data_IF_009974564253
#
_entry.id   IF_009974564253
#
_cell.length_a   1.000
_cell.length_b   1.000
_cell.length_c   1.000
_cell.angle_alpha   90.00
_cell.angle_beta   90.00
_cell.angle_gamma   90.00
#
_symmetry.space_group_name_H-M   'P 1'
#
loop_
_entity.id
_entity.type
_entity.pdbx_description
1 polymer ?
#
# COMPACT_ATOMS: atom_id res chain seq x y z
N UNK A 1 -18.63 -13.85 -0.65
CA UNK A 1 -17.33 -13.10 -0.26
C UNK A 1 -17.53 -11.26 -0.88
N UNK A 2 -17.42 -10.83 0.23
CA UNK A 2 -17.48 -9.13 0.69
C UNK A 2 -16.87 -8.40 -0.33
N UNK A 3 -17.66 -7.47 -1.11
CA UNK A 3 -16.75 -6.34 -1.86
C UNK A 3 -15.06 -5.51 -1.66
N UNK A 4 -15.54 -5.38 -0.47
CA UNK A 4 -14.43 -4.96 0.60
C UNK A 4 -13.00 -5.78 0.24
N UNK A 5 -13.41 -6.61 1.12
CA UNK A 5 -12.33 -7.83 1.00
C UNK A 5 -11.37 -8.20 -0.14
N UNK A 6 -12.23 -8.66 -1.57
CA UNK A 6 -11.69 -8.38 -2.45
C UNK A 6 -11.20 -7.34 -2.94
N UNK A 7 -11.62 -5.83 -2.51
CA UNK A 7 -11.01 -4.74 -3.07
C UNK A 7 -9.69 -4.52 -2.17
N UNK A 8 -9.46 -5.10 -0.64
CA UNK A 8 -8.21 -4.88 0.20
C UNK A 8 -7.26 -5.62 0.02
N UNK A 9 -7.15 -7.11 -0.79
CA UNK A 9 -6.45 -8.04 -0.82
C UNK A 9 -6.09 -8.02 -2.69
N UNK A 10 -6.71 -7.09 -3.72
CA UNK A 10 -6.76 -6.60 -4.79
C UNK A 10 -6.02 -5.04 -4.19
N UNK A 11 -5.98 -4.34 -3.82
CA UNK A 11 -5.23 -2.62 -2.86
C UNK A 11 -4.04 -3.29 -2.66
N UNK A 12 -3.43 -4.51 -1.70
CA UNK A 12 -2.18 -4.65 -1.18
C UNK A 12 -1.72 -5.07 -2.48
N UNK A 13 -2.21 -5.75 -3.54
CA UNK A 13 -1.68 -6.08 -5.08
C UNK A 13 -1.33 -5.08 -6.01
N UNK A 14 -2.21 -3.84 -5.52
CA UNK A 14 -2.27 -2.87 -6.50
C UNK A 14 -0.93 -1.56 -5.84
N UNK A 15 -0.76 -1.71 -4.62
CA UNK A 15 0.34 -1.01 -3.66
C UNK A 15 1.71 -1.09 -4.27
N UNK A 16 1.84 -2.71 -4.94
CA UNK A 16 2.80 -3.01 -5.92
C UNK A 16 2.75 -2.61 -7.02
N UNK A 17 1.96 -2.83 -7.61
CA UNK A 17 1.60 -2.91 -9.48
C UNK A 17 -0.03 -1.38 -9.32
N UNK A 18 0.76 0.36 -9.43
CA UNK A 18 -0.26 0.76 -9.88
C UNK A 18 -0.27 1.11 -11.59
N UNK A 19 -1.51 0.72 -12.26
CA UNK A 19 -1.81 0.84 -13.56
C UNK A 19 -2.72 2.29 -13.57
N UNK A 20 -2.47 3.03 -14.22
CA UNK A 20 -3.34 4.14 -14.98
C UNK A 20 -2.41 4.29 -16.36
N UNK A 21 -3.47 4.68 -17.67
CA UNK A 21 -3.06 4.28 -18.79
C UNK A 21 -2.96 5.11 -19.82
N UNK A 22 -2.30 6.47 -19.07
CA UNK A 22 -1.50 7.09 -20.27
C UNK A 22 -0.19 7.52 -20.23
N UNK A 23 1.03 7.70 -21.04
CA UNK A 23 2.17 8.35 -20.86
C UNK A 23 2.64 9.39 -20.27
N UNK A 24 1.64 10.41 -20.05
CA UNK A 24 1.95 11.11 -18.44
C UNK A 24 1.86 10.56 -17.49
N UNK A 25 0.67 9.62 -17.04
CA UNK A 25 1.31 9.13 -16.07
C UNK A 25 2.35 7.96 -15.49
N UNK A 26 2.89 7.56 -16.73
CA UNK A 26 4.05 6.86 -16.73
C UNK A 26 5.41 7.46 -15.87
N UNK A 27 5.18 8.71 -16.69
CA UNK A 27 6.45 9.81 -16.22
C UNK A 27 7.07 10.24 -14.97
N UNK A 28 4.99 10.76 -14.24
CA UNK A 28 5.06 10.83 -12.72
C UNK A 28 5.69 10.09 -12.21
N UNK A 29 4.82 8.71 -12.44
CA UNK A 29 5.36 7.32 -11.89
C UNK A 29 6.91 7.11 -11.61
N UNK A 30 7.40 7.35 -12.70
CA UNK A 30 8.91 6.91 -12.70
C UNK A 30 9.61 7.86 -12.13
N UNK A 31 9.28 9.18 -11.96
CA UNK A 31 9.48 10.11 -10.89
C UNK A 31 9.41 9.86 -9.51
N UNK A 32 8.38 9.78 -9.05
CA UNK A 32 7.51 9.10 -7.96
C UNK A 32 8.31 7.80 -7.30
N UNK A 33 8.38 6.98 -7.79
CA UNK A 33 9.34 5.60 -7.54
C UNK A 33 10.32 5.90 -7.69
N UNK A 34 11.46 6.74 -8.31
CA UNK A 34 13.27 7.18 -8.22
C UNK A 34 13.24 7.47 -6.80
N UNK A 35 11.97 8.06 -6.38
CA UNK A 35 12.24 9.24 -4.89
C UNK A 35 12.07 8.41 -4.02
N UNK A 36 11.02 7.12 -3.64
CA UNK A 36 10.92 6.12 -2.75
C UNK A 36 11.89 5.00 -2.78
N UNK A 37 13.30 5.58 -2.85
CA UNK A 37 14.45 4.68 -2.72
C UNK A 37 14.41 4.03 -1.23
N UNK A 38 14.40 2.42 -1.07
CA UNK A 38 14.91 2.68 0.20
C UNK A 38 16.21 2.41 0.52
N UNK A 39 16.45 2.77 1.99
CA UNK A 39 17.45 2.69 2.06
C UNK A 39 18.75 1.32 2.36
N UNK A 40 19.92 1.51 1.81
CA UNK A 40 20.27 0.39 1.04
C UNK A 40 20.55 -0.35 -0.30
N UNK A 41 19.98 0.12 -0.89
CA UNK A 41 20.18 0.20 -2.16
C UNK A 41 20.82 1.48 -2.74
N UNK A 42 21.39 1.12 -3.77
CA UNK A 42 21.90 2.22 -4.56
C UNK A 42 21.50 2.98 -5.55
N UNK A 43 21.63 4.19 -5.67
CA UNK A 43 20.59 4.97 -6.78
C UNK A 43 20.30 4.66 -8.09
N UNK A 44 21.63 3.88 -8.63
CA UNK A 44 22.09 3.49 -9.82
C UNK A 44 20.78 2.32 -9.99
N UNK A 45 21.15 0.94 -8.84
CA UNK A 45 20.92 -0.58 -8.99
C UNK A 45 19.13 -0.26 -8.64
N UNK A 46 18.75 0.93 -8.07
CA UNK A 46 17.10 1.29 -8.40
C UNK A 46 16.47 2.07 -9.46
N UNK A 47 17.32 2.38 -9.59
CA UNK A 47 16.87 3.16 -11.45
C UNK A 47 16.94 2.02 -12.19
N UNK A 48 17.76 1.20 -12.28
CA UNK A 48 18.01 -0.40 -13.66
C UNK A 48 16.58 -0.58 -13.05
N UNK A 49 16.49 -0.98 -11.59
CA UNK A 49 14.84 -2.23 -11.52
C UNK A 49 14.16 -1.37 -11.24
N UNK A 50 13.51 -0.09 -11.51
CA UNK A 50 12.62 0.86 -12.00
C UNK A 50 12.57 0.76 -13.47
N UNK A 51 13.71 0.88 -14.13
CA UNK A 51 13.55 0.73 -15.66
C UNK A 51 12.86 -0.74 -16.48
N UNK A 52 14.12 -1.30 -15.65
CA UNK A 52 13.26 -2.91 -15.83
C UNK A 52 11.91 -3.29 -15.71
N UNK A 53 11.33 -2.62 -14.45
CA UNK A 53 9.79 -3.02 -13.91
C UNK A 53 8.89 -2.65 -15.11
N UNK A 54 8.98 -0.88 -15.65
CA UNK A 54 8.80 -0.56 -16.58
C UNK A 54 8.77 -0.33 -17.99
N UNK A 55 9.54 -1.92 -18.40
CA UNK A 55 9.87 -1.83 -19.87
C UNK A 55 8.98 -2.77 -20.45
N UNK A 56 8.51 -1.96 -21.78
CA UNK A 56 7.42 -2.67 -22.43
C UNK A 56 7.55 -4.46 -22.63
N UNK A 57 7.78 -5.03 -22.82
CA UNK A 57 8.22 -6.77 -22.72
C UNK A 57 7.73 -7.00 -20.94
N UNK A 58 7.91 -6.67 -20.25
CA UNK A 58 8.01 -6.85 -18.85
C UNK A 58 6.38 -6.54 -18.37
N UNK A 59 5.57 -5.18 -19.00
CA UNK A 59 4.56 -4.76 -18.68
C UNK A 59 3.73 -5.28 -19.85
N UNK A 60 3.58 -6.01 -20.92
CA UNK A 60 2.85 -6.53 -21.81
C UNK A 60 2.27 -7.68 -20.68
N UNK A 61 3.49 -8.69 -20.43
CA UNK A 61 3.04 -9.95 -19.63
C UNK A 61 1.86 -9.52 -18.55
N UNK A 62 1.94 -8.01 -18.21
CA UNK A 62 1.32 -7.35 -16.80
C UNK A 62 -0.07 -6.65 -17.33
N UNK A 63 -0.82 -6.83 -18.56
CA UNK A 63 -1.68 -5.86 -18.61
C UNK A 63 -3.10 -6.23 -18.46
N UNK A 64 -3.12 -6.48 -17.68
CA UNK A 64 -4.37 -6.53 -16.86
C UNK A 64 -5.40 -7.79 -16.81
N UNK A 65 -4.99 -8.72 -17.42
CA UNK A 65 -5.13 -10.05 -17.68
C UNK A 65 -4.82 -10.94 -16.36
N UNK A 66 -5.57 -11.52 -15.35
CA UNK A 66 -5.31 -12.86 -14.65
C UNK A 66 -3.95 -13.37 -14.68
N UNK A 67 -2.97 -13.36 -14.26
CA UNK A 67 -1.99 -13.69 -14.74
C UNK A 67 -1.59 -15.30 -13.63
N UNK A 68 -2.56 -15.80 -14.61
CA UNK A 68 -2.30 -17.80 -14.06
C UNK A 68 -1.08 -17.96 -13.17
N UNK A 69 -1.16 -19.24 -12.60
CA UNK A 69 -0.04 -20.00 -12.11
C UNK A 69 0.80 -20.42 -13.66
N UNK A 70 0.22 -20.90 -14.43
CA UNK A 70 0.27 -21.35 -15.64
C UNK A 70 1.60 -20.52 -16.64
N UNK A 71 0.75 -19.78 -16.70
CA UNK A 71 1.68 -18.37 -17.35
C UNK A 71 3.05 -17.97 -16.82
N UNK A 72 3.45 -18.34 -15.42
CA UNK A 72 4.49 -18.37 -14.15
C UNK A 72 5.13 -19.26 -14.75
N UNK A 73 4.62 -20.61 -14.65
CA UNK A 73 5.27 -21.38 -15.13
C UNK A 73 6.39 -21.98 -16.47
N UNK A 74 5.34 -21.03 -17.49
CA UNK A 74 6.19 -20.51 -18.84
C UNK A 74 6.84 -19.95 -18.70
N UNK A 75 6.77 -18.64 -18.54
CA UNK A 75 7.82 -17.86 -18.38
C UNK A 75 9.50 -17.95 -17.23
N UNK A 76 9.26 -19.50 -16.30
CA UNK A 76 10.41 -19.83 -15.58
C UNK A 76 10.96 -21.06 -16.29
N UNK A 77 9.87 -21.82 -17.49
CA UNK A 77 10.98 -22.66 -17.84
C UNK A 77 10.76 -22.42 -19.88
N UNK A 78 11.38 -21.18 -20.32
CA UNK A 78 11.65 -20.67 -21.25
C UNK A 78 12.93 -20.00 -21.14
N UNK A 79 13.86 -20.67 -22.26
CA UNK A 79 15.09 -19.80 -21.71
C UNK A 79 15.04 -18.36 -22.41
N UNK A 80 15.17 -17.27 -21.87
CA UNK A 80 15.48 -15.87 -22.40
C UNK A 80 16.00 -15.49 -23.96
N UNK A 81 17.27 -15.83 -24.37
CA UNK A 81 17.68 -15.75 -25.39
C UNK A 81 16.87 -16.45 -26.33
N UNK A 82 16.55 -17.41 -26.39
CA UNK A 82 15.82 -17.45 -27.87
C UNK A 82 14.43 -18.36 -27.90
N UNK A 83 13.72 -17.91 -26.47
CA UNK A 83 12.25 -18.96 -26.40
C UNK A 83 12.03 -19.95 -26.13
N UNK A 84 13.17 -20.63 -25.95
CA UNK A 84 13.18 -22.59 -26.20
C UNK A 84 12.84 -22.77 -24.68
N UNK A 85 12.37 -24.02 -24.80
CA UNK A 85 12.03 -24.52 -23.39
C UNK A 85 13.63 -25.29 -22.74
N UNK A 86 13.71 -25.20 -21.10
CA UNK A 86 14.69 -25.79 -20.78
C UNK A 86 14.53 -27.22 -20.85
N UNK A 87 13.72 -28.30 -20.69
CA UNK A 87 13.87 -29.10 -21.56
C UNK A 87 12.27 -29.73 -22.05
N UNK A 88 12.75 -31.09 -22.34
CA UNK A 88 11.48 -31.53 -23.60
C UNK A 88 10.30 -31.52 -22.39
N UNK A 89 10.24 -32.07 -21.61
CA UNK A 89 9.61 -32.61 -19.94
C UNK A 89 8.15 -30.89 -19.57
N UNK A 90 9.39 -30.26 -19.76
CA UNK A 90 8.52 -28.91 -19.49
C UNK A 90 7.90 -27.98 -20.78
N UNK A 91 8.14 -28.97 -21.81
CA UNK A 91 7.28 -28.46 -23.56
C UNK A 91 6.13 -29.34 -22.79
N UNK A 92 6.07 -30.53 -22.61
CA UNK A 92 4.57 -30.95 -22.71
C UNK A 92 4.29 -30.64 -21.79
N UNK A 93 4.60 -30.64 -20.34
CA UNK A 93 3.57 -29.73 -19.24
C UNK A 93 3.10 -28.87 -19.77
N UNK A 94 3.75 -27.91 -20.25
CA UNK A 94 3.20 -26.17 -20.88
C UNK A 94 1.92 -26.78 -21.87
N UNK A 95 2.47 -28.05 -22.72
CA UNK A 95 1.01 -27.85 -24.20
C UNK A 95 -0.22 -28.54 -23.06
N UNK A 96 0.24 -29.03 -22.04
CA UNK A 96 -1.02 -29.50 -21.39
C UNK A 96 -1.63 -28.19 -20.22
N UNK A 97 -0.90 -27.84 -19.89
CA UNK A 97 -1.52 -26.57 -19.24
C UNK A 97 -2.15 -25.67 -19.89
N UNK A 98 -2.15 -25.31 -21.39
CA UNK A 98 -2.31 -24.78 -22.40
C UNK A 98 -4.03 -25.06 -22.66
N UNK A 99 -3.43 -26.35 -23.46
CA UNK A 99 -5.07 -26.86 -23.49
C UNK A 99 -5.88 -27.36 -22.66
N UNK A 100 -6.03 -27.25 -21.07
CA UNK A 100 -6.71 -26.75 -20.10
C UNK A 100 -6.87 -25.76 -20.07
N UNK A 101 -6.12 -24.52 -20.01
CA UNK A 101 -7.19 -23.25 -19.83
C UNK A 101 -7.64 -22.53 -21.49
N UNK A 102 -7.33 -23.67 -22.52
CA UNK A 102 -8.51 -23.20 -23.41
C UNK A 102 -9.35 -24.02 -23.45
N UNK A 103 -9.56 -24.98 -22.96
CA UNK A 103 -10.91 -25.69 -22.75
C UNK A 103 -11.69 -24.91 -21.37
N UNK A 104 -11.17 -24.52 -20.89
CA UNK A 104 -11.44 -24.14 -19.50
C UNK A 104 -10.94 -23.02 -18.94
N UNK A 105 -11.39 -21.40 -19.39
CA UNK A 105 -10.61 -20.20 -19.11
C UNK A 105 -10.51 -20.09 -17.37
N UNK A 106 -11.59 -20.79 -16.84
CA UNK A 106 -11.60 -20.64 -15.03
C UNK A 106 -10.43 -21.40 -14.38
N UNK A 107 -9.69 -22.24 -15.33
CA UNK A 107 -8.69 -23.25 -14.79
C UNK A 107 -7.60 -22.33 -14.96
N UNK A 108 -7.81 -20.96 -15.72
CA UNK A 108 -6.92 -19.91 -15.27
C UNK A 108 -6.68 -19.04 -13.98
N UNK A 109 -7.56 -18.94 -13.49
CA UNK A 109 -7.68 -18.63 -12.50
C UNK A 109 -6.70 -19.18 -10.78
N UNK A 110 -6.18 -18.54 -10.16
CA UNK A 110 -5.54 -19.29 -8.74
C UNK A 110 -6.73 -20.01 -8.15
N UNK A 111 -6.58 -21.12 -8.36
CA UNK A 111 -7.30 -21.93 -7.02
C UNK A 111 -6.83 -23.41 -6.49
N UNK A 112 -7.23 -23.79 -5.84
CA UNK A 112 -6.20 -25.38 -5.52
C UNK A 112 -6.44 -26.42 -6.54
N UNK A 113 -6.97 -25.83 -7.84
CA UNK A 113 -7.78 -27.06 -8.71
C UNK A 113 -7.35 -26.48 -10.12
N UNK A 114 -6.33 -25.45 -9.96
CA UNK A 114 -6.30 -24.71 -11.40
C UNK A 114 -4.83 -25.78 -11.96
N UNK A 115 -4.77 -24.85 -13.32
CA UNK A 115 -4.24 -25.65 -14.06
C UNK A 115 -3.15 -26.46 -13.92
N UNK A 116 -2.19 -25.58 -13.01
CA UNK A 116 -1.26 -26.07 -12.70
C UNK A 116 -1.07 -27.19 -11.79
N UNK A 117 -1.93 -27.29 -11.40
CA UNK A 117 -2.76 -28.30 -9.54
C UNK A 117 -3.20 -29.49 -10.80
N UNK A 118 -3.67 -29.69 -11.87
CA UNK A 118 -4.23 -30.47 -12.54
C UNK A 118 -3.16 -31.37 -13.23
N UNK A 119 -2.16 -30.62 -13.90
CA UNK A 119 -1.06 -31.13 -14.61
C UNK A 119 -0.54 -31.83 -13.50
N UNK A 120 0.27 -31.06 -12.41
CA UNK A 120 1.20 -31.44 -11.43
C UNK A 120 0.68 -32.14 -10.09
N UNK A 121 -0.73 -32.45 -10.31
CA UNK A 121 -1.01 -32.67 -9.13
C UNK A 121 -1.26 -31.77 -8.20
N UNK A 122 -2.09 -32.30 -7.09
CA UNK A 122 -2.43 -31.55 -5.82
C UNK A 122 -1.05 -30.66 -5.30
N UNK A 123 -1.22 -29.45 -4.53
CA UNK A 123 0.16 -28.82 -3.95
C UNK A 123 0.28 -29.72 -2.51
N UNK A 124 1.81 -29.92 -2.06
CA UNK A 124 2.08 -30.09 -0.68
C UNK A 124 1.88 -29.28 0.29
N UNK A 125 1.41 -29.59 1.24
CA UNK A 125 1.22 -28.82 2.42
C UNK A 125 2.76 -27.68 2.87
N UNK A 126 3.73 -28.02 2.39
CA UNK A 126 4.79 -26.91 2.64
C UNK A 126 4.88 -25.61 1.97
N UNK A 127 4.92 -26.00 0.09
CA UNK A 127 4.67 -24.31 -0.32
C UNK A 127 4.19 -24.24 -1.65
N UNK A 128 3.44 -23.76 -2.11
CA UNK A 128 2.67 -23.20 -3.28
C UNK A 128 3.59 -23.36 -4.42
N UNK A 129 3.68 -23.94 -5.40
CA UNK A 129 4.33 -23.96 -6.64
C UNK A 129 4.10 -22.66 -7.51
N UNK A 130 4.92 -22.23 -8.38
CA UNK A 130 5.20 -20.73 -9.45
C UNK A 130 4.51 -19.39 -8.31
N UNK A 131 5.09 -19.63 -7.13
CA UNK A 131 4.98 -18.42 -6.40
C UNK A 131 6.44 -18.42 -5.94
N UNK A 132 7.08 -17.24 -6.30
CA UNK A 132 8.58 -17.33 -5.84
C UNK A 132 8.82 -16.57 -4.18
N UNK A 133 7.54 -16.54 -3.05
CA UNK A 133 7.74 -16.49 -1.74
C UNK A 133 7.85 -17.63 -1.25
N UNK A 134 7.61 -18.81 -2.12
CA UNK A 134 6.86 -19.74 -1.14
C UNK A 134 5.47 -20.37 -0.23
N UNK A 135 4.35 -19.53 -0.46
CA UNK A 135 3.66 -19.49 0.64
C UNK A 135 3.49 -20.67 0.87
N UNK A 136 2.77 -21.25 2.03
CA UNK A 136 2.20 -22.20 2.23
C UNK A 136 0.62 -22.54 2.03
N UNK A 137 0.09 -23.54 1.30
CA UNK A 137 -1.03 -23.86 0.46
C UNK A 137 -2.32 -23.06 1.60
N UNK A 138 -2.63 -23.48 2.85
CA UNK A 138 -3.31 -23.04 3.86
C UNK A 138 -3.25 -21.42 4.00
N UNK A 139 -2.03 -20.62 3.61
CA UNK A 139 -2.37 -19.22 3.79
C UNK A 139 -2.82 -18.81 2.09
N UNK A 140 -2.66 -19.48 1.14
CA UNK A 140 -3.15 -19.26 0.06
C UNK A 140 -4.54 -19.60 -0.74
N UNK A 141 -4.76 -21.41 -0.35
CA UNK A 141 -5.87 -21.41 -0.76
C UNK A 141 -7.23 -21.85 0.29
N UNK A 142 -7.05 -21.05 1.54
CA UNK A 142 -8.14 -20.82 3.12
C UNK A 142 -9.43 -20.59 2.43
N UNK A 143 -10.22 -21.26 2.48
CA UNK A 143 -11.43 -21.32 2.44
C UNK A 143 -12.20 -20.98 4.32
N UNK A 144 -12.16 -19.62 3.93
CA UNK A 144 -12.61 -19.16 5.56
C UNK A 144 -14.02 -19.79 5.72
N UNK A 145 -14.42 -20.08 6.39
CA UNK A 145 -15.81 -19.97 7.10
C UNK A 145 -15.81 -18.74 7.75
N UNK A 146 -16.53 -17.56 7.51
CA UNK A 146 -16.03 -16.16 8.17
C UNK A 146 -14.80 -15.80 8.46
N UNK A 147 -14.20 -15.14 7.55
CA UNK A 147 -13.22 -14.39 8.03
C UNK A 147 -14.11 -12.83 8.67
N UNK A 148 -14.33 -12.84 9.76
CA UNK A 148 -14.83 -11.68 10.74
C UNK A 148 -14.61 -10.44 9.81
N UNK A 149 -14.91 -9.76 9.59
CA UNK A 149 -15.00 -8.16 8.56
C UNK A 149 -13.95 -7.46 8.90
N UNK A 150 -12.35 -7.65 8.89
CA UNK A 150 -11.21 -7.22 9.58
C UNK A 150 -11.35 -5.70 8.23
N UNK A 151 -11.44 -6.09 7.08
CA UNK A 151 -11.67 -4.63 6.17
C UNK A 151 -12.38 -3.64 6.88
N UNK A 152 -13.99 -4.21 7.57
CA UNK A 152 -14.82 -2.69 8.14
C UNK A 152 -14.09 -2.76 9.15
N UNK A 153 -13.72 -3.16 10.07
CA UNK A 153 -13.21 -2.61 11.24
C UNK A 153 -11.86 -2.09 11.07
N UNK A 154 -10.89 -2.24 10.31
CA UNK A 154 -9.42 -1.32 9.68
C UNK A 154 -10.43 0.15 9.23
N UNK A 155 -11.40 -0.13 8.11
CA UNK A 155 -12.12 0.86 7.71
C UNK A 155 -13.09 2.16 9.37
N UNK A 156 -13.45 1.57 9.77
CA UNK A 156 -14.24 1.93 11.14
C UNK A 156 -13.01 2.61 12.24
N UNK A 157 -11.83 2.18 12.19
CA UNK A 157 -11.02 2.52 13.36
C UNK A 157 -10.09 3.84 12.22
N UNK A 158 -10.27 3.29 10.99
CA UNK A 158 -9.32 5.23 10.10
C UNK A 158 -10.26 5.79 10.00
N UNK A 159 -11.65 6.19 10.12
CA UNK A 159 -12.37 7.38 10.25
C UNK A 159 -12.43 7.70 11.35
N UNK A 160 -12.78 6.76 12.92
CA UNK A 160 -12.81 7.28 13.91
C UNK A 160 -11.22 8.01 14.33
N UNK A 161 -10.09 7.84 13.78
CA UNK A 161 -8.65 8.29 13.92
C UNK A 161 -9.05 9.59 12.94
N UNK A 162 -9.80 9.88 12.14
CA UNK A 162 -9.66 11.03 11.37
C UNK A 162 -10.57 11.52 12.21
N UNK A 163 -11.59 11.39 13.02
CA UNK A 163 -12.24 12.51 13.71
C UNK A 163 -11.87 12.90 14.65
N UNK A 164 -10.93 12.00 15.33
CA UNK A 164 -10.41 12.47 16.91
C UNK A 164 -9.38 13.81 16.55
N UNK A 165 -8.70 13.33 15.14
CA UNK A 165 -7.81 14.37 14.83
C UNK A 165 -8.25 15.48 14.16
N UNK A 166 -9.75 15.96 14.15
CA UNK A 166 -10.26 17.04 13.92
C UNK A 166 -10.81 17.45 14.88
N UNK A 167 -10.93 16.61 15.88
CA UNK A 167 -11.12 17.29 17.05
C UNK A 167 -10.52 18.03 18.17
N UNK A 168 -8.93 17.24 18.25
CA UNK A 168 -7.88 17.40 18.40
C UNK A 168 -7.43 18.77 18.02
N UNK A 169 -7.73 19.02 16.36
CA UNK A 169 -7.65 20.25 16.27
C UNK A 169 -8.11 21.30 16.52
N UNK A 170 -9.81 21.56 16.44
CA UNK A 170 -10.17 22.07 16.87
C UNK A 170 -10.01 22.75 18.61
N UNK A 171 -10.13 21.61 19.47
CA UNK A 171 -9.47 21.80 20.69
C UNK A 171 -7.85 22.81 21.25
N UNK A 172 -7.38 22.21 19.86
CA UNK A 172 -5.90 23.30 19.75
C UNK A 172 -6.04 24.45 19.67
N UNK A 173 -6.98 24.92 18.35
CA UNK A 173 -7.06 26.44 18.08
C UNK A 173 -7.87 26.79 19.12
N UNK A 174 -9.03 26.63 20.23
CA UNK A 174 -9.75 27.06 21.24
C UNK A 174 -8.93 27.20 22.21
N UNK A 175 -7.91 26.21 22.25
CA UNK A 175 -7.08 27.05 23.56
C UNK A 175 -5.52 27.94 23.28
N UNK A 176 -5.44 28.00 21.65
CA UNK A 176 -4.49 28.94 21.90
C UNK A 176 -4.97 30.71 21.49
N UNK A 177 -6.70 30.41 21.20
CA UNK A 177 -7.49 31.60 21.46
C UNK A 177 -7.52 32.51 23.00
N UNK A 178 -8.03 30.74 23.99
CA UNK A 178 -8.38 31.18 25.30
C UNK A 178 -7.18 31.69 26.01
N UNK A 179 -5.81 31.27 25.54
CA UNK A 179 -4.38 31.48 25.91
C UNK A 179 -4.23 32.99 25.38
N UNK A 180 -4.28 33.65 24.08
CA UNK A 180 -4.57 35.02 24.01
C UNK A 180 -5.43 35.70 24.61
N UNK A 181 -6.38 35.46 24.93
CA UNK A 181 -7.39 36.02 25.48
C UNK A 181 -7.08 36.56 26.94
N UNK A 182 -6.66 35.43 27.75
CA UNK A 182 -5.64 35.53 29.42
C UNK A 182 -4.41 36.49 29.22
N UNK A 183 -3.44 36.78 28.16
CA UNK A 183 -2.33 37.10 28.13
C UNK A 183 -2.94 38.86 27.76
N UNK A 184 -3.82 39.35 27.09
CA UNK A 184 -4.28 40.29 26.70
C UNK A 184 -5.10 40.56 28.59
N UNK A 185 -5.19 40.30 29.37
CA UNK A 185 -6.36 40.82 30.14
C UNK A 185 -4.84 40.92 31.07
N UNK A 186 -4.04 40.01 31.34
CA UNK A 186 -3.13 39.87 32.13
C UNK A 186 -1.96 41.22 31.83
N UNK A 187 -2.15 41.29 30.11
CA UNK A 187 -0.86 42.81 30.15
C UNK A 187 -1.85 44.07 30.72
N UNK A 188 -3.39 44.38 30.84
CA UNK A 188 -3.95 45.14 31.33
C UNK A 188 -4.00 45.43 32.62
N UNK A 189 -3.95 44.47 33.55
CA UNK A 189 -3.90 44.37 34.63
C UNK A 189 -2.62 44.93 35.15
N UNK A 190 -1.48 44.36 34.62
CA UNK A 190 0.00 44.62 34.69
C UNK A 190 -0.58 46.45 34.58
N UNK A 191 -1.22 46.98 33.65
CA UNK A 191 -0.70 48.72 32.93
C UNK A 191 -1.58 49.00 34.29
N UNK A 192 -3.01 48.85 34.37
CA UNK A 192 -3.48 49.54 35.95
C UNK A 192 -3.05 49.32 37.23
N UNK A 193 -2.31 48.29 37.33
CA UNK A 193 -1.12 47.99 38.50
C UNK A 193 -0.15 49.51 38.66
N UNK A 194 0.46 49.64 37.25
CA UNK A 194 1.22 50.05 37.65
C UNK A 194 1.41 52.00 37.38
N UNK A 195 -0.20 51.91 37.17
CA UNK A 195 -0.81 53.62 37.27
C UNK A 195 -1.13 53.50 38.35
N UNK A 196 -1.33 52.88 39.82
CA UNK A 196 -1.81 52.48 40.81
C UNK A 196 -0.79 52.79 41.60
N UNK A 197 0.68 52.48 41.31
CA UNK A 197 1.49 52.56 42.20
C UNK A 197 2.49 53.94 41.60
N UNK A 198 2.21 54.34 40.71
CA UNK A 198 2.71 56.01 40.68
C UNK A 198 1.98 56.60 41.52
N UNK A 199 0.45 56.54 41.13
CA UNK A 199 0.01 57.58 42.16
C UNK A 199 0.04 57.26 43.70
N UNK A 200 0.28 55.99 43.97
CA UNK A 200 0.51 56.35 45.89
C UNK A 200 1.94 56.89 46.07
N UNK A 201 3.09 56.61 44.98
CA UNK A 201 4.27 57.23 45.22
C UNK A 201 4.17 59.49 44.97
N UNK A 202 3.49 59.28 44.30
CA UNK A 202 2.97 60.87 44.05
C UNK A 202 2.20 61.08 45.59
N UNK A 203 0.86 60.55 45.79
CA UNK A 203 0.53 61.04 47.17
C UNK A 203 1.64 60.66 48.65
N UNK A 204 2.18 59.85 48.36
CA UNK A 204 3.59 59.54 49.40
C UNK A 204 4.31 60.63 49.66
N UNK A 205 4.67 61.31 48.66
CA UNK A 205 5.18 62.48 48.19
C UNK A 205 4.82 63.57 48.84
N UNK A 206 3.77 63.91 48.40
CA UNK A 206 2.60 64.98 48.89
C UNK A 206 2.60 65.02 50.27
N UNK A 207 2.47 64.51 51.26
CA UNK A 207 2.32 63.80 52.56
C UNK A 207 3.23 64.27 53.30
N UNK A 208 4.58 63.74 52.39
CA UNK A 208 5.84 64.31 53.21
C UNK A 208 6.56 65.42 53.05
N UNK A 209 5.58 66.50 52.50
CA UNK A 209 5.98 67.76 52.61
C UNK A 209 5.22 68.65 54.05
#
# INVERSE_FOLDING_TARGET
MNKAFKEHAFDQVKQVFHYEDDRRGKIKREIENLKCKPSGIEANHWKKFIQYRLNEDTQEQRQGRPIGRGHVWTMSHKKKENGSYMNEDAHVVWEEIEHIESQDPSSKEFSQNDSVAQVLGKEHLGRVRGLDFGPCPSQCFRNIPQQSDYGVQIKEYQMEIVKLKAEAAELKAAAAEEKAKRQRMEAEVAKEKAKMQIMENLLRYIIQQ
#
